data_IF_022126413682
#
_entry.id   IF_022126413682
#
_cell.length_a   1.000
_cell.length_b   1.000
_cell.length_c   1.000
_cell.angle_alpha   90.00
_cell.angle_beta   90.00
_cell.angle_gamma   90.00
#
_symmetry.space_group_name_H-M   'P 1'
#
loop_
_entity.id
_entity.type
_entity.pdbx_description
1 polymer ?
#
# COMPACT_ATOMS: atom_id res chain seq x y z
N UNK A 1 -48.27 -14.64 -45.20
CA UNK A 1 -49.22 -14.73 -44.05
C UNK A 1 -50.65 -13.58 -44.65
N UNK A 2 -51.64 -14.75 -44.73
CA UNK A 2 -52.76 -14.35 -45.70
C UNK A 2 -53.59 -13.24 -45.12
N UNK A 3 -53.66 -11.56 -45.40
CA UNK A 3 -54.33 -10.73 -44.63
C UNK A 3 -55.68 -11.04 -44.10
N UNK A 4 -56.40 -11.86 -44.64
CA UNK A 4 -57.58 -12.38 -44.34
C UNK A 4 -57.70 -13.10 -42.90
N UNK A 5 -56.98 -13.45 -42.46
CA UNK A 5 -56.27 -14.74 -41.65
C UNK A 5 -56.21 -13.44 -40.44
N UNK A 6 -55.21 -12.55 -40.83
CA UNK A 6 -54.89 -11.54 -39.78
C UNK A 6 -56.12 -10.78 -39.52
N UNK A 7 -56.93 -10.27 -40.09
CA UNK A 7 -58.62 -9.73 -40.16
C UNK A 7 -58.96 -9.95 -39.00
N UNK A 8 -59.61 -11.54 -39.66
CA UNK A 8 -60.75 -12.46 -38.61
C UNK A 8 -59.78 -12.56 -37.47
N UNK A 9 -58.32 -12.24 -37.29
CA UNK A 9 -57.68 -12.62 -35.85
C UNK A 9 -57.75 -11.76 -34.85
N UNK A 10 -57.88 -9.89 -35.59
CA UNK A 10 -58.05 -9.13 -34.91
C UNK A 10 -59.35 -8.60 -34.57
N UNK A 11 -60.16 -9.43 -34.96
CA UNK A 11 -62.00 -9.24 -34.98
C UNK A 11 -62.27 -9.72 -33.66
N UNK A 12 -61.31 -10.83 -33.74
CA UNK A 12 -61.76 -11.77 -32.21
C UNK A 12 -61.28 -11.24 -30.96
N UNK A 13 -60.37 -10.24 -31.18
CA UNK A 13 -59.93 -9.55 -29.86
C UNK A 13 -60.37 -8.75 -29.30
N UNK A 14 -60.64 -8.75 -27.89
CA UNK A 14 -61.74 -8.01 -27.14
C UNK A 14 -61.24 -6.53 -26.94
N UNK A 15 -62.10 -5.61 -27.63
CA UNK A 15 -61.95 -4.07 -27.18
C UNK A 15 -60.68 -3.46 -26.05
N UNK A 16 -61.05 -4.16 -25.38
CA UNK A 16 -60.48 -3.85 -23.74
C UNK A 16 -59.03 -3.89 -24.09
N UNK A 17 -58.10 -5.33 -24.58
CA UNK A 17 -56.86 -5.39 -24.53
C UNK A 17 -56.37 -4.35 -25.99
N UNK A 18 -56.97 -3.83 -26.90
CA UNK A 18 -56.39 -2.91 -28.04
C UNK A 18 -56.17 -1.58 -27.46
N UNK A 19 -57.77 -1.44 -26.26
CA UNK A 19 -57.73 -0.23 -25.74
C UNK A 19 -56.40 0.14 -24.67
N UNK A 20 -55.91 -0.90 -23.99
CA UNK A 20 -54.73 -1.24 -23.31
C UNK A 20 -53.62 -0.75 -24.00
N UNK A 21 -53.45 -1.51 -25.66
CA UNK A 21 -52.34 -1.38 -25.69
C UNK A 21 -51.95 -0.09 -26.68
N UNK A 22 -53.06 0.32 -26.67
CA UNK A 22 -53.31 1.92 -27.49
C UNK A 22 -52.94 3.17 -26.61
N UNK A 23 -53.44 2.72 -25.09
CA UNK A 23 -53.35 3.54 -23.79
C UNK A 23 -51.74 3.19 -23.32
N UNK A 24 -51.03 2.17 -23.87
CA UNK A 24 -49.84 1.88 -22.77
C UNK A 24 -48.52 2.63 -22.92
N UNK A 25 -48.83 3.91 -22.04
CA UNK A 25 -47.34 4.60 -22.18
C UNK A 25 -46.25 3.80 -21.84
N UNK A 26 -45.25 3.60 -22.39
CA UNK A 26 -44.36 2.75 -22.12
C UNK A 26 -43.21 4.53 -21.35
N UNK A 27 -43.61 3.70 -19.90
CA UNK A 27 -43.05 4.85 -18.80
C UNK A 27 -41.48 5.05 -19.29
N UNK A 28 -40.90 5.95 -20.05
CA UNK A 28 -39.71 6.13 -20.38
C UNK A 28 -39.12 5.57 -18.75
N UNK A 29 -37.81 5.01 -19.33
CA UNK A 29 -36.57 4.91 -18.09
C UNK A 29 -35.79 5.85 -17.98
N UNK A 30 -35.91 6.91 -18.95
CA UNK A 30 -35.04 8.03 -19.10
C UNK A 30 -34.70 9.15 -17.74
N UNK A 31 -35.65 8.88 -16.99
CA UNK A 31 -35.36 9.90 -15.60
C UNK A 31 -34.35 8.90 -14.89
N UNK A 32 -33.92 7.59 -14.49
CA UNK A 32 -33.25 7.31 -13.73
C UNK A 32 -31.88 7.22 -14.27
N UNK A 33 -31.80 7.63 -15.90
CA UNK A 33 -30.07 7.09 -16.46
C UNK A 33 -29.97 8.83 -16.52
N UNK A 34 -30.78 9.89 -16.61
CA UNK A 34 -29.77 11.10 -16.28
C UNK A 34 -29.45 11.50 -14.80
N UNK A 35 -30.33 10.60 -14.14
CA UNK A 35 -29.75 11.18 -12.22
C UNK A 35 -28.85 10.74 -12.31
N UNK A 36 -28.09 9.10 -12.63
CA UNK A 36 -27.02 8.48 -12.77
C UNK A 36 -25.86 9.34 -12.97
N UNK A 37 -26.12 9.26 -14.45
CA UNK A 37 -25.31 9.98 -15.66
C UNK A 37 -24.42 11.70 -14.59
N UNK A 38 -25.49 12.27 -14.28
CA UNK A 38 -25.12 13.48 -13.13
C UNK A 38 -24.43 12.74 -11.98
N UNK A 39 -24.37 12.29 -11.09
CA UNK A 39 -24.22 11.88 -10.35
C UNK A 39 -22.60 11.05 -10.79
N UNK A 40 -22.69 10.75 -11.46
CA UNK A 40 -21.14 9.81 -12.36
C UNK A 40 -20.05 10.79 -12.98
N UNK A 41 -20.97 12.06 -13.19
CA UNK A 41 -19.87 13.24 -13.48
C UNK A 41 -19.27 13.99 -12.61
N UNK A 42 -20.54 14.08 -11.46
CA UNK A 42 -19.86 14.69 -10.17
C UNK A 42 -18.83 13.98 -9.49
N UNK A 43 -19.30 12.67 -9.06
CA UNK A 43 -18.01 11.74 -8.69
C UNK A 43 -16.69 11.87 -9.86
N UNK A 44 -16.73 12.26 -10.82
CA UNK A 44 -15.58 11.99 -11.80
C UNK A 44 -15.14 13.05 -11.78
N UNK A 45 -15.33 14.42 -11.79
CA UNK A 45 -15.22 15.68 -11.20
C UNK A 45 -14.25 15.86 -9.75
N UNK A 46 -14.72 14.87 -9.03
CA UNK A 46 -14.32 14.57 -7.68
C UNK A 46 -13.20 13.87 -7.58
N UNK A 47 -13.40 12.91 -8.42
CA UNK A 47 -11.85 12.14 -8.66
C UNK A 47 -10.86 12.86 -9.42
N UNK A 48 -10.82 13.42 -10.58
CA UNK A 48 -10.14 14.30 -11.31
C UNK A 48 -9.64 15.64 -10.77
N UNK A 49 -10.25 16.24 -9.85
CA UNK A 49 -9.85 17.27 -8.94
C UNK A 49 -8.98 16.94 -7.53
N UNK A 50 -9.49 15.80 -6.70
CA UNK A 50 -8.51 15.09 -6.06
C UNK A 50 -7.50 14.95 -6.57
N UNK A 51 -7.58 13.87 -7.12
CA UNK A 51 -6.09 13.25 -7.95
C UNK A 51 -5.12 14.33 -8.55
N UNK A 52 -5.68 15.66 -9.01
CA UNK A 52 -4.75 16.66 -9.65
C UNK A 52 -4.02 17.28 -8.36
N UNK A 53 -5.24 18.05 -7.34
CA UNK A 53 -4.35 18.01 -5.74
C UNK A 53 -3.70 17.30 -5.15
N UNK A 54 -3.39 16.33 -5.32
CA UNK A 54 -2.76 14.98 -4.86
C UNK A 54 -1.27 15.11 -5.62
N UNK A 55 -1.14 15.22 -6.81
CA UNK A 55 -0.26 15.29 -7.86
C UNK A 55 0.39 16.39 -7.46
N UNK A 56 0.00 17.75 -7.17
CA UNK A 56 0.79 18.65 -7.57
C UNK A 56 0.94 19.29 -6.03
N UNK A 57 0.64 18.75 -5.13
CA UNK A 57 0.76 19.42 -3.74
C UNK A 57 1.09 18.56 -2.65
N UNK A 58 2.55 18.48 -2.40
CA UNK A 58 3.00 17.79 -1.24
C UNK A 58 2.07 17.67 0.15
N UNK A 59 1.69 18.89 0.43
CA UNK A 59 1.06 19.07 1.92
C UNK A 59 -0.31 18.34 1.81
N UNK A 60 -0.77 18.41 0.57
CA UNK A 60 -2.21 17.63 0.79
C UNK A 60 -1.64 16.26 0.60
N UNK A 61 -1.07 15.58 0.02
CA UNK A 61 -0.91 14.32 -0.18
C UNK A 61 -0.09 13.70 1.25
N UNK A 62 0.82 14.40 2.38
CA UNK A 62 1.28 14.13 3.58
C UNK A 62 0.00 14.30 4.17
N UNK A 63 -1.33 15.07 4.43
CA UNK A 63 -2.42 14.98 5.08
C UNK A 63 -3.18 13.93 4.57
N UNK A 64 -2.89 13.80 3.23
CA UNK A 64 -3.88 12.68 2.58
C UNK A 64 -3.83 11.15 3.17
N UNK A 65 -2.32 11.06 2.92
CA UNK A 65 -1.90 9.64 3.38
C UNK A 65 -1.36 9.54 4.82
N UNK A 66 -1.35 10.51 5.49
CA UNK A 66 -1.75 10.57 7.53
C UNK A 66 -3.20 10.74 7.32
N UNK A 67 -4.04 10.92 6.78
CA UNK A 67 -5.42 10.30 7.14
C UNK A 67 -5.76 9.11 7.23
N UNK A 68 -5.44 8.65 5.73
CA UNK A 68 -5.11 6.82 5.24
C UNK A 68 -4.36 6.10 6.10
N UNK A 69 -3.66 6.65 6.99
CA UNK A 69 -3.01 5.80 7.95
C UNK A 69 -3.39 5.90 9.20
N UNK A 70 -4.56 7.10 9.56
CA UNK A 70 -5.13 7.02 11.20
C UNK A 70 -6.21 6.03 10.50
N UNK A 71 -7.13 6.15 9.69
CA UNK A 71 -8.27 4.81 9.13
C UNK A 71 -7.80 3.63 8.45
N UNK A 72 -6.53 3.19 8.42
CA UNK A 72 -6.22 1.44 8.19
C UNK A 72 -5.10 1.11 9.49
N UNK A 73 -5.89 1.30 10.61
CA UNK A 73 -5.56 0.87 11.81
C UNK A 73 -4.66 -0.37 11.92
N UNK A 74 -4.52 -1.10 10.64
CA UNK A 74 -4.08 -2.16 10.80
C UNK A 74 -2.43 -2.70 9.98
N UNK A 75 -1.98 -1.48 9.36
CA UNK A 75 -0.97 -1.49 8.63
C UNK A 75 -0.14 -0.29 8.64
N UNK A 76 0.82 -0.19 8.81
CA UNK A 76 2.38 0.70 8.36
C UNK A 76 2.60 0.76 6.71
N UNK A 77 1.88 1.26 6.22
CA UNK A 77 2.49 1.40 4.68
C UNK A 77 3.54 2.63 4.71
N UNK A 78 4.81 2.23 4.75
CA UNK A 78 5.89 3.22 4.05
C UNK A 78 5.76 3.86 2.68
N UNK A 79 5.61 4.35 1.91
CA UNK A 79 6.03 4.94 0.97
C UNK A 79 7.15 6.35 0.76
N UNK A 80 8.23 5.60 0.01
CA UNK A 80 9.67 6.05 -0.06
C UNK A 80 9.34 6.94 -1.32
N UNK A 81 9.30 8.66 -1.36
CA UNK A 81 9.74 9.18 -2.28
C UNK A 81 11.09 9.99 -2.18
N UNK A 82 11.70 8.64 -3.99
CA UNK A 82 13.23 8.94 -3.98
C UNK A 82 13.66 9.53 -4.77
N UNK A 83 14.63 10.56 -4.79
CA UNK A 83 14.85 11.25 -5.66
C UNK A 83 16.03 10.76 -6.65
N UNK A 84 15.61 11.04 -7.42
CA UNK A 84 16.44 10.48 -8.80
C UNK A 84 16.97 8.63 -8.49
N UNK A 85 17.05 8.79 -10.16
CA UNK A 85 17.84 7.38 -10.78
C UNK A 85 18.95 6.96 -10.19
N UNK A 86 18.96 6.15 -9.28
CA UNK A 86 20.43 5.56 -8.80
C UNK A 86 20.65 4.31 -10.07
N UNK A 87 22.12 4.69 -10.58
CA UNK A 87 22.24 4.30 -11.52
C UNK A 87 23.00 2.81 -10.94
N UNK A 88 23.63 2.52 -10.36
CA UNK A 88 23.46 0.94 -9.85
C UNK A 88 23.35 0.87 -8.69
N UNK A 89 22.59 0.17 -7.99
CA UNK A 89 21.80 -0.30 -6.68
C UNK A 89 23.02 -0.59 -5.68
N UNK A 90 23.34 0.40 -4.70
CA UNK A 90 24.23 -0.14 -3.34
C UNK A 90 24.05 -1.85 -3.18
N UNK A 91 25.39 -2.38 -2.49
CA UNK A 91 25.12 -3.59 -1.76
C UNK A 91 25.27 -3.03 -0.60
N UNK A 92 24.80 -3.68 1.10
CA UNK A 92 25.16 -3.18 2.04
C UNK A 92 25.03 -4.90 3.03
N UNK A 93 25.90 -4.60 4.09
CA UNK A 93 26.22 -5.44 4.95
C UNK A 93 25.94 -4.82 6.06
N UNK A 94 26.06 -5.75 7.28
CA UNK A 94 25.78 -5.35 8.36
C UNK A 94 27.88 -5.25 9.14
N UNK A 95 27.90 -4.44 9.55
CA UNK A 95 29.40 -4.57 10.01
C UNK A 95 29.74 -3.81 10.66
N UNK A 96 28.33 -4.45 11.79
CA UNK A 96 28.52 -5.12 13.43
C UNK A 96 27.10 -5.74 14.07
N UNK A 97 27.59 -6.76 14.96
CA UNK A 97 26.50 -7.37 15.60
C UNK A 97 26.79 -8.37 16.59
N UNK A 98 25.69 -8.44 17.52
CA UNK A 98 26.21 -8.61 18.84
C UNK A 98 26.82 -10.68 18.57
N UNK A 99 27.62 -10.69 19.57
CA UNK A 99 28.96 -11.89 19.42
C UNK A 99 28.03 -13.15 19.41
N UNK A 100 26.99 -12.94 20.36
CA UNK A 100 25.59 -13.91 20.32
C UNK A 100 25.12 -14.22 18.72
N UNK A 101 25.30 -13.82 18.06
CA UNK A 101 24.13 -13.50 16.04
C UNK A 101 25.06 -14.49 15.49
N UNK A 102 24.57 -15.25 14.52
CA UNK A 102 25.32 -16.22 14.08
C UNK A 102 24.21 -16.37 12.81
N UNK A 103 25.39 -15.97 12.08
CA UNK A 103 24.44 -15.47 10.35
C UNK A 103 24.76 -16.79 9.65
N UNK A 104 23.12 -17.14 9.11
CA UNK A 104 22.51 -18.29 8.38
C UNK A 104 22.59 -17.99 7.06
N UNK A 105 21.95 -17.71 6.26
CA UNK A 105 21.82 -17.57 4.70
C UNK A 105 21.77 -16.13 4.42
N UNK A 106 21.84 -15.46 3.27
CA UNK A 106 21.14 -14.58 2.59
C UNK A 106 20.67 -15.10 1.27
N UNK A 107 19.65 -14.14 0.67
CA UNK A 107 18.97 -14.23 -0.45
C UNK A 107 18.78 -13.14 -1.17
N UNK A 108 18.83 -12.87 -2.53
CA UNK A 108 18.52 -11.62 -3.59
C UNK A 108 17.45 -11.23 -4.15
N UNK A 109 16.93 -10.13 -3.64
CA UNK A 109 15.72 -9.51 -4.19
C UNK A 109 15.73 -9.05 -5.13
N UNK A 110 14.41 -7.97 -5.69
CA UNK A 110 14.09 -7.10 -6.47
C UNK A 110 14.93 -5.71 -6.23
N UNK A 111 15.46 -5.94 -6.75
CA UNK A 111 16.53 -4.10 -5.76
C UNK A 111 16.89 -4.02 -4.68
N UNK A 112 17.59 -5.59 -3.82
CA UNK A 112 18.12 -5.28 -2.62
C UNK A 112 18.19 -7.34 -2.09
N UNK A 113 18.25 -6.95 -0.89
CA UNK A 113 18.83 -8.46 0.07
C UNK A 113 18.73 -8.64 1.16
N UNK A 114 17.82 -9.99 1.36
CA UNK A 114 17.35 -10.13 2.79
C UNK A 114 18.76 -10.81 3.71
N UNK A 115 19.27 -10.53 4.50
CA UNK A 115 20.31 -11.62 5.62
C UNK A 115 19.56 -11.83 6.25
N UNK A 116 19.62 -13.23 6.96
CA UNK A 116 19.20 -13.84 7.94
C UNK A 116 20.58 -14.40 8.99
N UNK A 117 19.94 -14.17 10.08
CA UNK A 117 20.69 -14.83 11.33
C UNK A 117 19.79 -14.95 12.47
N UNK A 118 20.69 -15.68 13.24
CA UNK A 118 20.01 -16.42 14.52
C UNK A 118 20.89 -16.35 15.51
N UNK A 119 20.32 -15.55 16.78
CA UNK A 119 20.79 -15.78 18.32
C UNK A 119 21.06 -17.55 19.02
N UNK A 120 21.37 -17.36 20.11
CA UNK A 120 21.85 -18.39 20.90
C UNK A 120 20.16 -19.10 21.19
N UNK A 121 19.00 -18.25 21.00
CA UNK A 121 17.96 -18.79 21.38
C UNK A 121 17.25 -19.41 19.91
N UNK A 122 17.71 -19.41 18.96
CA UNK A 122 17.60 -19.53 17.80
C UNK A 122 16.28 -18.59 17.25
N UNK A 123 16.31 -17.45 17.80
CA UNK A 123 15.45 -16.49 17.36
C UNK A 123 15.86 -15.77 16.23
N UNK A 124 15.10 -15.82 15.13
CA UNK A 124 15.47 -15.40 13.51
C UNK A 124 15.70 -13.77 14.01
N UNK A 125 16.87 -13.47 13.20
CA UNK A 125 16.96 -11.90 13.11
C UNK A 125 17.02 -11.39 11.55
N UNK A 126 16.23 -10.93 11.14
CA UNK A 126 16.15 -10.43 9.19
C UNK A 126 16.77 -8.90 9.49
N UNK A 127 17.81 -8.91 8.93
CA UNK A 127 18.17 -7.39 7.67
C UNK A 127 17.67 -7.54 6.68
N UNK A 128 16.97 -6.13 5.93
CA UNK A 128 17.07 -6.38 4.70
C UNK A 128 17.18 -4.71 4.16
N UNK A 129 17.58 -4.67 3.01
CA UNK A 129 17.56 -3.48 2.43
C UNK A 129 17.05 -3.42 0.93
N UNK A 130 16.63 -2.43 0.45
CA UNK A 130 15.57 -2.38 -1.32
C UNK A 130 16.05 -0.74 -1.46
N UNK A 131 17.14 -1.19 -2.64
CA UNK A 131 17.38 0.27 -3.36
C UNK A 131 16.24 1.05 -4.40
N UNK A 132 14.94 -0.06 -4.73
CA UNK A 132 13.68 0.30 -5.23
C UNK A 132 12.71 0.55 -4.40
N UNK A 133 12.72 1.73 -3.69
CA UNK A 133 11.37 1.26 -2.34
C UNK A 133 10.33 1.40 -3.12
N UNK A 134 10.26 2.16 -4.24
CA UNK A 134 9.27 2.52 -5.55
C UNK A 134 8.08 1.14 -5.58
N UNK A 135 8.97 0.11 -5.91
CA UNK A 135 8.37 -1.14 -6.19
C UNK A 135 7.96 -2.04 -4.86
N UNK A 136 8.66 -1.79 -3.77
CA UNK A 136 8.45 -2.41 -2.70
C UNK A 136 7.89 -1.93 -1.65
N UNK A 137 6.55 -2.70 -1.37
CA UNK A 137 5.70 -1.78 -0.07
C UNK A 137 6.38 -2.86 1.09
N UNK A 138 6.88 -2.21 1.77
CA UNK A 138 7.50 -2.81 3.13
C UNK A 138 5.99 -2.79 3.98
N UNK A 139 4.82 -3.86 3.98
CA UNK A 139 4.07 -4.27 4.97
C UNK A 139 4.65 -4.69 6.34
N UNK A 140 4.59 -3.35 7.45
CA UNK A 140 4.57 -4.02 8.77
C UNK A 140 3.50 -4.12 9.73
N UNK A 141 2.89 -5.18 9.54
CA UNK A 141 1.86 -5.54 10.56
C UNK A 141 1.91 -5.33 12.26
N UNK A 142 2.29 -3.92 12.44
CA UNK A 142 2.55 -3.71 13.71
C UNK A 142 1.41 -2.71 14.68
N UNK A 143 0.24 -3.48 14.03
CA UNK A 143 -1.37 -2.65 15.09
C UNK A 143 -0.95 -2.66 16.02
N UNK A 144 -0.42 -3.07 16.76
CA UNK A 144 -0.07 -3.32 18.16
C UNK A 144 0.88 -3.17 18.82
N UNK A 145 1.79 -2.34 17.96
CA UNK A 145 3.23 -2.44 18.33
C UNK A 145 3.01 -0.87 18.87
N UNK A 146 4.50 -0.97 19.78
CA UNK A 146 4.48 0.89 20.52
C UNK A 146 5.58 1.61 19.02
N UNK A 147 5.43 2.34 18.22
CA UNK A 147 6.25 3.25 17.81
C UNK A 147 7.03 4.08 18.24
N UNK A 148 8.43 3.83 17.96
CA UNK A 148 9.30 5.36 18.62
C UNK A 148 9.93 6.12 17.29
N UNK A 149 10.02 7.10 17.37
CA UNK A 149 11.13 7.71 16.26
C UNK A 149 12.30 7.76 16.78
N UNK A 150 13.24 7.46 15.60
CA UNK A 150 14.54 7.36 16.04
C UNK A 150 15.54 8.10 14.88
N UNK A 151 16.43 8.06 15.38
CA UNK A 151 17.92 9.32 14.08
C UNK A 151 19.14 7.50 14.05
N UNK A 152 19.16 7.33 12.31
CA UNK A 152 19.89 6.46 12.15
C UNK A 152 21.07 7.15 11.46
N UNK A 153 22.23 7.41 11.56
CA UNK A 153 23.47 7.90 10.71
C UNK A 153 22.88 9.53 9.93
N UNK A 154 21.98 10.21 11.18
CA UNK A 154 20.90 11.60 10.51
C UNK A 154 20.10 11.75 9.94
N UNK A 155 19.60 10.10 9.49
CA UNK A 155 18.54 9.62 8.61
C UNK A 155 17.18 9.30 9.66
N UNK A 156 15.92 10.37 9.38
CA UNK A 156 14.60 9.98 9.89
C UNK A 156 14.82 7.94 9.86
N UNK A 157 14.15 7.15 10.96
CA UNK A 157 13.51 6.04 10.99
C UNK A 157 12.62 5.68 12.26
N UNK A 158 12.46 4.72 11.95
CA UNK A 158 10.79 4.17 13.38
C UNK A 158 11.22 2.71 13.96
N UNK A 159 11.18 2.79 15.12
CA UNK A 159 11.30 1.56 16.27
C UNK A 159 10.14 1.11 16.77
N UNK A 160 9.72 -0.28 15.86
CA UNK A 160 8.44 -0.82 16.61
C UNK A 160 8.36 -1.90 17.54
N UNK A 161 8.37 -1.54 18.76
CA UNK A 161 8.67 -2.24 19.86
C UNK A 161 6.80 -3.21 20.02
N UNK A 162 7.60 -4.60 20.04
CA UNK A 162 6.66 -5.30 20.67
C UNK A 162 5.59 -5.48 21.53
N UNK A 163 4.62 -6.02 21.36
CA UNK A 163 3.63 -5.90 22.53
C UNK A 163 3.70 -7.31 22.92
N UNK A 164 4.55 -8.30 23.49
CA UNK A 164 5.13 -9.52 23.84
C UNK A 164 6.33 -9.65 23.33
N UNK A 165 6.91 -10.71 23.90
CA UNK A 165 8.44 -11.65 24.11
C UNK A 165 7.99 -12.59 23.04
N UNK A 166 7.20 -12.75 22.85
CA UNK A 166 6.96 -13.89 21.46
C UNK A 166 6.64 -13.39 20.06
N UNK A 167 6.94 -11.72 20.11
CA UNK A 167 6.62 -10.56 18.56
C UNK A 167 7.93 -10.22 18.61
N UNK A 168 8.59 -10.21 17.57
CA UNK A 168 10.00 -9.44 17.00
C UNK A 168 9.99 -7.78 16.71
N UNK A 169 10.73 -7.45 17.79
CA UNK A 169 10.67 -6.04 17.06
C UNK A 169 11.70 -5.25 15.78
N UNK A 170 11.40 -4.27 15.63
CA UNK A 170 11.68 -3.78 13.86
C UNK A 170 12.20 -2.27 14.37
N UNK A 171 13.11 -1.98 13.37
CA UNK A 171 13.89 -0.55 13.58
C UNK A 171 13.49 -0.38 11.59
N UNK A 172 13.21 0.55 11.03
CA UNK A 172 12.98 0.83 10.17
C UNK A 172 13.41 2.11 9.67
N UNK A 173 14.76 2.48 8.49
CA UNK A 173 15.02 3.83 8.20
C UNK A 173 15.10 3.71 6.41
N UNK A 174 15.46 5.33 5.89
CA UNK A 174 15.52 5.74 4.52
C UNK A 174 17.01 6.33 4.76
N UNK A 175 17.60 5.64 3.81
CA UNK A 175 18.99 7.04 3.38
C UNK A 175 18.51 7.77 1.85
N UNK A 176 18.04 8.63 1.94
CA UNK A 176 17.90 9.14 0.54
C UNK A 176 18.43 9.94 -0.47
N UNK A 177 19.96 9.72 0.02
CA UNK A 177 21.14 9.70 -0.54
C UNK A 177 21.36 8.93 -1.68
N UNK A 178 20.96 7.31 -1.10
CA UNK A 178 21.03 5.91 -1.80
C UNK A 178 19.76 5.51 -2.48
N UNK A 179 18.69 6.25 -1.86
CA UNK A 179 17.24 6.38 -2.28
C UNK A 179 17.25 4.40 -1.83
N UNK A 180 17.77 4.00 -0.67
CA UNK A 180 18.04 2.57 0.30
C UNK A 180 16.62 2.64 1.44
N UNK A 181 15.85 2.19 1.48
CA UNK A 181 15.25 1.78 2.43
C UNK A 181 15.92 0.24 3.32
N UNK A 182 15.73 0.54 4.22
CA UNK A 182 16.27 -1.07 5.44
C UNK A 182 15.61 -1.19 6.76
N UNK A 183 15.19 -2.46 7.08
CA UNK A 183 14.67 -2.79 7.60
C UNK A 183 15.21 -3.69 8.93
N UNK A 184 15.74 -4.45 9.54
CA UNK A 184 15.90 -5.15 10.66
C UNK A 184 15.00 -5.40 11.62
N UNK A 185 14.59 -7.00 11.96
CA UNK A 185 14.15 -8.13 13.15
C UNK A 185 14.89 -8.45 13.86
N UNK A 186 14.60 -8.44 15.10
CA UNK A 186 14.91 -9.16 16.08
C UNK A 186 14.05 -9.22 17.34
N UNK A 187 14.54 -9.60 18.50
CA UNK A 187 14.61 -9.21 20.05
C UNK A 187 16.23 -8.60 20.23
N UNK A 188 15.99 -6.97 20.16
CA UNK A 188 17.12 -6.24 20.64
C UNK A 188 16.82 -4.92 21.50
N UNK A 189 17.26 -4.94 22.66
CA UNK A 189 16.89 -3.46 23.26
C UNK A 189 17.13 -2.36 21.89
N UNK A 190 16.35 -0.99 22.19
CA UNK A 190 16.79 0.15 21.48
C UNK A 190 17.85 0.66 21.46
N UNK A 191 19.05 0.37 22.32
CA UNK A 191 20.06 1.10 22.02
C UNK A 191 21.00 -0.14 20.97
N UNK A 192 20.68 -1.49 21.07
CA UNK A 192 21.36 -2.37 20.22
C UNK A 192 20.69 -2.35 19.03
N UNK A 193 19.44 -1.91 18.72
CA UNK A 193 18.47 -1.91 17.37
C UNK A 193 19.93 -0.72 16.78
N UNK A 194 19.89 0.33 17.22
CA UNK A 194 20.16 1.51 16.69
C UNK A 194 21.75 1.31 16.73
N UNK A 195 22.66 0.97 16.97
CA UNK A 195 23.84 0.42 17.29
C UNK A 195 24.25 -0.26 15.96
N UNK A 196 23.46 -1.69 15.68
CA UNK A 196 23.33 -2.42 14.65
C UNK A 196 22.83 -1.27 13.53
N UNK A 197 21.91 -0.51 13.39
CA UNK A 197 21.43 0.41 12.25
C UNK A 197 22.47 1.38 11.77
N UNK A 198 23.32 1.44 12.99
CA UNK A 198 24.29 2.78 12.70
C UNK A 198 25.63 1.96 12.10
N UNK A 199 25.44 0.78 12.06
CA UNK A 199 26.85 -0.18 11.17
C UNK A 199 26.70 -0.73 9.94
N UNK A 200 25.11 -0.30 9.35
CA UNK A 200 25.18 -0.55 7.92
C UNK A 200 26.49 -0.20 7.36
N UNK A 201 26.82 -1.07 6.49
CA UNK A 201 27.61 -0.09 5.44
C UNK A 201 27.72 -0.76 3.79
N UNK A 202 28.31 -0.01 3.11
CA UNK A 202 28.39 -0.56 1.88
C UNK A 202 29.39 -1.60 1.96
N UNK A 203 29.08 -2.85 1.00
CA UNK A 203 30.06 -3.46 0.50
C UNK A 203 30.58 -3.54 -0.48
N UNK A 204 31.78 -3.54 -0.30
CA UNK A 204 33.33 -2.87 -1.66
C UNK A 204 33.29 -4.21 -2.30
#
# INVERSE_FOLDING_TARGET
MNAQLFTDAMSELNDKYVMEAVSYQRKSKQQFNTWLSKVACVFLAILLTGSAVLTFSVEARAAFFGWVREQVETYYMYFFEGNAAVTEPAKYELGWMPENCIFVTSYETAGGEVYIYTDERDTLIQFTYTSEPDNEKVYVDYAEYTEKQVTINGNAGSLFIAPSEDNTDGIVWTDPNTNTLFFISGHFDQETFIKIAENVKEKN
#
